data_IF_425577779523
#
_entry.id   IF_425577779523
#
_cell.length_a   1.000
_cell.length_b   1.000
_cell.length_c   1.000
_cell.angle_alpha   90.00
_cell.angle_beta   90.00
_cell.angle_gamma   90.00
#
_symmetry.space_group_name_H-M   'P 1'
#
loop_
_entity.id
_entity.type
_entity.pdbx_description
1 polymer ?
#
# COMPACT_ATOMS: atom_id res chain seq x y z
N UNK A 1 26.92 11.01 -3.66
CA UNK A 1 25.98 12.21 -4.05
C UNK A 1 26.91 12.71 -2.89
N UNK A 2 26.73 14.39 -3.14
CA UNK A 2 27.20 14.58 -1.81
C UNK A 2 26.20 15.00 -0.94
N UNK A 3 26.31 15.52 0.55
CA UNK A 3 25.04 15.25 1.63
C UNK A 3 24.63 16.50 1.15
N UNK A 4 23.35 16.81 1.35
CA UNK A 4 22.75 17.81 1.61
C UNK A 4 22.73 18.72 2.71
N UNK A 5 23.63 19.66 1.99
CA UNK A 5 23.39 21.50 3.31
C UNK A 5 22.45 21.98 3.16
N UNK A 6 21.67 21.94 4.23
CA UNK A 6 20.33 22.50 5.05
C UNK A 6 20.19 21.86 6.84
N UNK A 7 20.32 22.66 7.56
CA UNK A 7 19.93 22.43 8.99
C UNK A 7 18.54 21.70 9.01
N UNK A 8 18.36 21.48 10.36
CA UNK A 8 16.97 20.51 11.01
C UNK A 8 15.63 21.94 10.12
N UNK A 9 15.13 20.71 9.45
CA UNK A 9 13.81 21.71 9.01
C UNK A 9 12.62 21.90 10.23
N UNK A 10 11.85 22.42 10.44
CA UNK A 10 11.03 22.82 11.09
C UNK A 10 10.25 21.06 11.40
N UNK A 11 10.11 21.02 12.55
CA UNK A 11 9.54 19.94 13.11
C UNK A 11 7.81 19.89 12.29
N UNK A 12 7.23 19.05 12.00
CA UNK A 12 6.04 18.59 11.31
C UNK A 12 5.59 18.09 12.15
N UNK A 13 4.62 19.11 13.16
CA UNK A 13 3.49 18.62 14.23
C UNK A 13 2.80 17.57 13.28
N UNK A 14 2.88 16.20 14.21
CA UNK A 14 1.48 15.25 13.67
C UNK A 14 0.63 15.87 15.08
N UNK A 15 -0.61 15.69 14.42
CA UNK A 15 -1.42 15.02 13.27
C UNK A 15 -1.80 16.23 11.74
N UNK A 16 -1.66 17.32 11.95
CA UNK A 16 -1.92 17.90 10.62
C UNK A 16 -1.49 17.35 9.22
N UNK A 17 -0.18 16.92 9.18
CA UNK A 17 0.46 16.36 7.92
C UNK A 17 1.27 14.98 8.34
N UNK A 18 1.35 13.93 7.77
CA UNK A 18 1.96 13.00 7.65
C UNK A 18 2.92 12.59 6.51
N UNK A 19 4.02 12.32 6.18
CA UNK A 19 4.61 11.77 5.25
C UNK A 19 4.65 10.77 5.10
N UNK A 20 3.75 10.15 3.64
CA UNK A 20 4.03 8.46 3.51
C UNK A 20 5.33 8.21 2.62
N UNK A 21 6.30 6.94 3.09
CA UNK A 21 7.08 6.93 1.81
C UNK A 21 6.50 5.40 1.28
N UNK A 22 6.04 5.46 -0.04
CA UNK A 22 5.50 4.40 -0.76
C UNK A 22 6.13 3.97 -1.98
N UNK A 23 6.89 3.71 -2.11
CA UNK A 23 7.78 2.37 -3.31
C UNK A 23 6.65 1.23 -3.20
N UNK A 24 7.06 0.05 -3.94
CA UNK A 24 6.65 -1.09 -4.14
C UNK A 24 7.21 -1.92 -3.13
N UNK A 25 6.51 -2.87 -2.65
CA UNK A 25 7.59 -3.76 -2.09
C UNK A 25 8.48 -4.68 -2.37
N UNK A 26 8.35 -4.56 -3.67
CA UNK A 26 9.33 -5.51 -4.66
C UNK A 26 10.08 -4.48 -6.01
N UNK A 27 11.06 -4.59 -6.38
CA UNK A 27 11.63 -3.96 -7.08
C UNK A 27 11.13 -4.57 -8.75
N UNK A 28 10.89 -3.24 -9.53
CA UNK A 28 10.32 -3.69 -11.01
C UNK A 28 11.56 -2.56 -11.88
N UNK A 29 12.39 -3.12 -12.86
CA UNK A 29 12.64 -4.08 -12.68
C UNK A 29 13.46 -4.92 -11.60
N UNK A 30 13.02 -6.76 -11.24
CA UNK A 30 13.57 -6.94 -9.73
C UNK A 30 15.07 -7.13 -9.98
N UNK A 31 16.29 -5.68 -9.74
CA UNK A 31 17.36 -5.80 -9.72
C UNK A 31 17.74 -5.37 -8.18
N UNK A 32 18.78 -6.12 -8.02
CA UNK A 32 19.28 -5.67 -6.24
C UNK A 32 19.37 -3.90 -5.94
N UNK A 33 19.52 -2.86 -7.44
CA UNK A 33 19.88 -1.56 -7.54
C UNK A 33 18.70 -0.87 -7.31
N UNK A 34 17.46 -1.22 -7.77
CA UNK A 34 16.08 -1.24 -7.71
C UNK A 34 15.31 -1.63 -6.37
N UNK A 35 15.58 -2.25 -5.05
CA UNK A 35 15.07 -2.56 -3.79
C UNK A 35 14.57 -1.23 -3.37
N UNK A 36 13.36 -1.29 -2.70
CA UNK A 36 13.03 -0.02 -2.09
C UNK A 36 13.50 0.95 -1.13
N UNK A 37 14.30 -0.03 -0.57
CA UNK A 37 15.68 0.65 0.48
C UNK A 37 16.71 1.35 0.12
N UNK A 38 16.95 0.95 -1.44
CA UNK A 38 17.68 2.19 -1.92
C UNK A 38 17.55 3.57 -1.92
N UNK A 39 15.99 3.71 -1.82
CA UNK A 39 15.16 5.03 -2.08
C UNK A 39 14.86 5.33 -0.36
N UNK A 40 15.32 4.96 0.69
CA UNK A 40 14.50 5.13 2.32
C UNK A 40 15.08 6.31 2.41
N UNK A 41 14.63 7.22 2.40
CA UNK A 41 15.18 9.01 3.01
C UNK A 41 15.63 9.13 4.11
N UNK A 42 15.42 7.69 5.26
CA UNK A 42 15.50 7.48 6.69
C UNK A 42 14.35 7.81 7.72
N UNK A 43 14.09 7.27 9.03
CA UNK A 43 13.35 7.28 9.24
C UNK A 43 12.72 8.62 10.40
N UNK A 44 13.31 10.07 10.16
CA UNK A 44 13.47 11.24 10.71
C UNK A 44 12.70 11.36 9.23
N UNK A 45 11.79 11.37 8.57
CA UNK A 45 11.35 11.97 7.07
C UNK A 45 10.29 11.33 6.60
N UNK A 46 10.12 9.88 7.31
CA UNK A 46 9.02 9.19 6.96
C UNK A 46 8.17 9.47 8.33
N UNK A 47 6.57 9.18 8.19
CA UNK A 47 5.82 9.02 8.92
C UNK A 47 5.00 7.60 9.19
N UNK A 48 5.42 7.77 7.73
CA UNK A 48 3.87 6.28 7.47
C UNK A 48 4.97 5.42 6.18
N UNK A 49 5.51 4.39 6.33
CA UNK A 49 5.43 3.50 4.94
C UNK A 49 4.29 2.78 4.46
N UNK A 50 4.22 2.66 3.05
CA UNK A 50 3.42 2.66 2.26
C UNK A 50 3.71 1.52 0.84
N UNK A 51 2.98 0.91 0.86
CA UNK A 51 2.75 0.13 -0.76
C UNK A 51 2.08 0.22 -1.12
N UNK A 52 1.63 -0.21 -2.61
CA UNK A 52 0.76 -0.18 -3.52
C UNK A 52 0.47 -1.92 -4.11
N UNK A 53 -0.72 -1.77 -3.85
CA UNK A 53 -0.80 -3.71 -3.81
C UNK A 53 -2.26 -3.92 -5.00
N UNK A 54 -2.02 -4.13 -6.19
CA UNK A 54 -2.89 -4.76 -7.36
C UNK A 54 -3.30 -6.19 -7.33
N UNK A 55 -4.40 -6.68 -7.84
CA UNK A 55 -4.53 -7.75 -7.93
C UNK A 55 -3.53 -8.60 -9.48
N UNK A 56 -3.72 -9.62 -9.25
CA UNK A 56 -3.24 -10.82 -10.47
C UNK A 56 -2.96 -9.76 -11.70
N UNK A 57 -2.05 -9.85 -12.57
CA UNK A 57 -0.81 -10.46 -12.07
C UNK A 57 0.13 -10.11 -11.45
N UNK A 58 0.07 -8.97 -10.47
CA UNK A 58 0.91 -7.77 -9.96
C UNK A 58 1.02 -8.42 -8.13
N UNK A 59 0.26 -9.36 -7.58
CA UNK A 59 0.05 -9.32 -6.78
C UNK A 59 1.02 -10.29 -6.09
N UNK A 60 2.18 -9.93 -4.90
CA UNK A 60 3.49 -10.53 -4.45
C UNK A 60 3.26 -10.41 -2.50
N UNK A 61 2.59 -11.59 -2.11
CA UNK A 61 1.59 -11.46 -0.59
C UNK A 61 3.47 -11.53 -0.24
N UNK A 62 4.10 -12.14 -0.29
CA UNK A 62 5.48 -12.64 0.18
C UNK A 62 6.24 -11.54 0.52
N UNK A 63 6.47 -10.78 -0.21
CA UNK A 63 7.06 -9.10 -0.07
C UNK A 63 6.80 -8.51 0.19
N UNK A 64 5.29 -8.40 0.17
CA UNK A 64 3.99 -7.27 0.92
C UNK A 64 4.79 -7.53 2.75
N UNK A 65 4.48 -9.06 3.29
CA UNK A 65 4.70 -9.53 4.45
C UNK A 65 5.82 -9.73 5.04
N UNK A 66 6.72 -9.07 3.96
CA UNK A 66 8.56 -9.31 4.62
C UNK A 66 8.71 -7.69 4.61
N UNK A 67 8.27 -6.94 3.67
CA UNK A 67 8.02 -5.84 3.31
C UNK A 67 7.23 -4.77 4.68
N UNK A 68 5.84 -5.03 5.45
CA UNK A 68 5.86 -5.10 6.42
C UNK A 68 6.31 -5.04 7.71
N UNK A 69 6.88 -6.41 7.68
CA UNK A 69 7.82 -6.49 8.98
C UNK A 69 9.12 -5.75 8.61
N UNK A 70 9.70 -5.62 7.66
CA UNK A 70 11.39 -4.93 7.70
C UNK A 70 11.21 -3.61 8.32
N UNK A 71 9.98 -2.48 8.13
CA UNK A 71 9.55 -1.26 8.82
C UNK A 71 8.34 -1.69 9.88
N UNK A 72 8.88 -2.64 10.64
CA UNK A 72 7.50 -2.48 11.87
C UNK A 72 7.93 -1.50 12.79
N UNK A 73 8.57 -0.74 13.12
CA UNK A 73 8.63 0.26 13.62
C UNK A 73 7.97 1.93 13.22
N UNK A 74 7.01 1.75 12.01
CA UNK A 74 6.51 2.83 11.70
C UNK A 74 4.90 2.62 11.54
N UNK A 75 3.69 3.63 11.85
CA UNK A 75 2.94 2.84 10.69
C UNK A 75 2.78 2.52 9.31
N UNK A 76 1.76 1.74 9.09
CA UNK A 76 1.57 1.45 7.78
C UNK A 76 0.31 1.76 6.70
N UNK A 77 0.38 2.04 5.73
CA UNK A 77 -0.46 2.33 4.33
C UNK A 77 -0.36 1.72 3.42
N UNK A 78 -1.82 1.13 2.75
CA UNK A 78 -1.79 0.85 1.58
C UNK A 78 -2.54 1.72 0.58
N UNK A 79 -2.18 2.81 -0.26
CA UNK A 79 -2.19 4.31 -0.25
C UNK A 79 -2.85 3.98 -1.91
N UNK A 80 -2.81 2.80 -2.45
CA UNK A 80 -3.32 2.40 -3.75
C UNK A 80 -3.63 0.68 -3.59
N UNK A 81 -5.17 0.30 -3.99
CA UNK A 81 -5.24 -0.97 -4.09
C UNK A 81 -6.60 -1.16 -5.04
N UNK A 82 -6.20 -2.23 -5.98
CA UNK A 82 -7.60 -2.54 -6.45
C UNK A 82 -7.41 -3.52 -7.60
N UNK A 83 -8.82 -4.60 -7.57
CA UNK A 83 -8.99 -5.26 -8.62
C UNK A 83 -7.85 -4.68 -10.35
N UNK A 84 -7.50 -5.64 -10.91
CA UNK A 84 -6.52 -5.62 -12.16
C UNK A 84 -7.44 -6.49 -13.21
N UNK A 85 -8.73 -5.80 -13.74
CA UNK A 85 -9.17 -6.71 -15.04
C UNK A 85 -10.20 -7.75 -14.94
N UNK A 86 -9.93 -8.43 -13.46
CA UNK A 86 -10.98 -10.00 -13.38
C UNK A 86 -11.94 -9.83 -11.91
N UNK A 87 -13.04 -9.92 -12.74
CA UNK A 87 -13.83 -10.52 -11.26
C UNK A 87 -13.17 -11.41 -10.04
N UNK A 88 -12.50 -10.92 -9.41
CA UNK A 88 -11.79 -11.32 -8.29
C UNK A 88 -12.16 -11.26 -6.95
N UNK A 89 -13.01 -12.18 -6.31
CA UNK A 89 -13.37 -11.80 -4.93
C UNK A 89 -12.68 -12.74 -4.11
N UNK A 90 -11.64 -13.15 -4.67
CA UNK A 90 -10.14 -14.32 -3.62
C UNK A 90 -9.66 -13.09 -3.37
N UNK A 91 -8.88 -12.06 -4.14
CA UNK A 91 -8.46 -10.90 -3.86
C UNK A 91 -8.88 -10.43 -2.74
N UNK A 92 -10.14 -9.81 -2.78
CA UNK A 92 -10.65 -8.83 -1.87
C UNK A 92 -10.67 -9.31 -0.62
N UNK A 93 -11.03 -10.85 -0.35
CA UNK A 93 -11.05 -11.58 0.95
C UNK A 93 -9.32 -11.29 1.65
N UNK A 94 -8.72 -11.21 0.34
CA UNK A 94 -7.13 -11.18 0.77
C UNK A 94 -6.31 -10.08 1.77
N UNK A 95 -6.69 -9.16 1.04
CA UNK A 95 -6.76 -7.97 1.40
C UNK A 95 -7.30 -7.99 2.47
N UNK A 96 -8.94 -8.19 2.50
CA UNK A 96 -9.31 -7.66 3.87
C UNK A 96 -9.17 -8.29 5.21
N UNK A 97 -8.56 -9.68 4.74
CA UNK A 97 -7.63 -10.35 6.00
C UNK A 97 -6.52 -9.82 5.87
N UNK A 98 -5.87 -9.36 5.35
CA UNK A 98 -4.30 -8.48 5.60
C UNK A 98 -4.91 -7.22 6.39
N UNK A 99 -5.66 -6.06 6.32
CA UNK A 99 -6.10 -5.30 6.67
C UNK A 99 -6.42 -6.14 8.32
N UNK A 100 -7.09 -7.00 8.53
CA UNK A 100 -7.61 -7.47 9.96
C UNK A 100 -6.58 -7.20 10.63
N UNK A 101 -5.56 -8.28 10.32
CA UNK A 101 -4.37 -8.94 10.99
C UNK A 101 -3.05 -7.86 10.99
N UNK A 102 -3.06 -7.19 10.19
CA UNK A 102 -1.88 -6.07 10.89
C UNK A 102 -2.43 -4.75 11.25
N UNK A 103 -2.00 -5.36 12.35
CA UNK A 103 -2.54 -3.83 13.38
C UNK A 103 -1.57 -2.12 13.00
N UNK A 104 -0.80 -2.29 12.69
CA UNK A 104 -0.40 -1.21 11.59
C UNK A 104 -0.72 -0.54 10.82
N UNK A 105 -1.86 -1.10 9.63
CA UNK A 105 -1.95 -0.82 8.98
C UNK A 105 -3.67 0.98 9.13
N UNK A 106 -3.03 1.61 9.15
CA UNK A 106 -3.96 2.61 9.54
C UNK A 106 -4.89 3.65 7.99
N UNK A 107 -4.45 3.54 6.59
CA UNK A 107 -5.10 3.48 5.66
C UNK A 107 -4.91 2.50 4.61
N UNK A 108 -6.32 2.34 3.93
CA UNK A 108 -6.52 1.82 3.14
C UNK A 108 -7.22 1.98 1.77
N UNK A 109 -6.74 2.67 0.95
CA UNK A 109 -7.63 3.50 -0.21
C UNK A 109 -7.93 2.67 -1.78
N UNK A 110 -8.90 2.09 -1.55
CA UNK A 110 -9.49 1.99 -2.92
C UNK A 110 -9.61 2.27 -4.01
N UNK A 111 -8.67 2.03 -5.34
CA UNK A 111 -8.42 2.75 -6.50
C UNK A 111 -9.40 2.22 -7.65
N UNK A 112 -11.14 3.18 -8.04
CA UNK A 112 -11.84 2.60 -8.59
C UNK A 112 -11.94 3.08 -9.58
N UNK A 113 -11.86 2.50 -10.85
CA UNK A 113 -12.22 3.12 -12.07
C UNK A 113 -13.38 3.02 -12.65
N UNK A 114 -13.09 3.86 -14.09
CA UNK A 114 -15.16 3.97 -15.14
C UNK A 114 -15.28 2.71 -15.30
N UNK A 115 -17.13 2.73 -15.08
CA UNK A 115 -17.68 1.29 -15.37
C UNK A 115 -16.56 0.76 -16.73
N UNK A 116 -16.69 -1.16 -16.61
CA UNK A 116 -16.03 -1.72 -17.66
C UNK A 116 -14.40 -1.34 -17.61
N UNK A 117 -13.52 -0.65 -16.80
CA UNK A 117 -12.18 0.07 -17.05
C UNK A 117 -11.52 -1.36 -16.41
N UNK A 118 -10.16 -1.65 -16.56
CA UNK A 118 -9.08 -2.15 -15.55
C UNK A 118 -9.67 -2.46 -13.85
N UNK A 119 -9.49 -1.37 -13.87
CA UNK A 119 -9.85 -1.15 -12.06
C UNK A 119 -11.42 -0.86 -11.75
N UNK A 120 -12.35 -1.44 -12.28
CA UNK A 120 -13.54 -0.95 -12.35
C UNK A 120 -14.22 -2.08 -11.20
N UNK A 121 -14.75 -1.60 -9.98
CA UNK A 121 -15.64 -2.64 -9.28
C UNK A 121 -16.63 -3.08 -9.57
N UNK A 122 -17.35 -2.26 -10.07
CA UNK A 122 -18.99 -1.86 -10.46
C UNK A 122 -19.69 -2.78 -11.20
N UNK A 123 -18.71 -3.34 -12.25
CA UNK A 123 -19.08 -4.40 -13.18
C UNK A 123 -18.55 -5.79 -12.57
N UNK A 124 -18.10 -6.07 -11.63
CA UNK A 124 -17.59 -7.32 -10.96
C UNK A 124 -18.09 -7.43 -10.08
N UNK A 125 -19.35 -8.72 -10.18
CA UNK A 125 -20.38 -8.61 -9.30
C UNK A 125 -19.87 -9.45 -7.96
N UNK A 126 -19.15 -10.45 -7.81
CA UNK A 126 -18.30 -11.19 -6.91
C UNK A 126 -17.66 -10.36 -6.06
N UNK A 127 -16.20 -9.68 -6.98
CA UNK A 127 -15.55 -8.71 -5.84
C UNK A 127 -16.34 -7.59 -5.51
N UNK A 128 -17.18 -7.11 -5.72
CA UNK A 128 -18.14 -5.89 -4.94
C UNK A 128 -19.08 -6.31 -4.39
N UNK A 129 -19.59 -8.07 -4.12
CA UNK A 129 -19.79 -8.63 -3.40
C UNK A 129 -19.35 -8.92 -1.93
N UNK A 130 -18.26 -8.91 -2.36
CA UNK A 130 -16.86 -9.47 -1.23
C UNK A 130 -16.56 -8.02 -0.47
N UNK A 131 -16.50 -6.78 -1.34
CA UNK A 131 -15.75 -5.09 -0.82
C UNK A 131 -17.03 -5.19 -0.16
N UNK A 132 -18.49 -5.32 -0.18
CA UNK A 132 -19.40 -4.47 0.47
C UNK A 132 -19.35 -5.15 1.99
N UNK A 133 -19.51 -6.65 1.88
CA UNK A 133 -19.06 -7.63 3.32
C UNK A 133 -17.99 -7.43 4.26
N UNK A 134 -16.85 -7.13 3.46
CA UNK A 134 -15.47 -7.46 3.78
C UNK A 134 -15.09 -6.71 4.16
N UNK A 135 -14.94 -5.19 3.38
CA UNK A 135 -14.32 -4.14 3.80
C UNK A 135 -15.02 -3.11 4.16
N UNK A 136 -16.70 -2.65 3.52
CA UNK A 136 -17.14 -1.48 3.95
C UNK A 136 -17.59 -1.34 5.74
N UNK A 137 -17.40 -2.64 6.23
CA UNK A 137 -17.80 -2.64 7.65
C UNK A 137 -16.14 -2.66 8.42
N UNK A 138 -15.24 -2.09 7.99
CA UNK A 138 -13.93 -2.22 8.54
C UNK A 138 -13.74 -0.83 9.37
N UNK A 139 -14.88 0.47 8.90
CA UNK A 139 -14.53 1.63 9.30
C UNK A 139 -15.83 1.90 10.45
#
# INVERSE_FOLDING_TARGET
MPPLRGGDLPLNPSPRLKVIWNPQAYAVPELAANQPERYYPGGAYVDVVGNDLYGEPRIKWREQEAYYKRYAGKPFAIPEWGLWGRDDPAYIRDMARFARIHRRLELLVYVNGKPGSLFDLASRPQSRAAYRSLITPLG
#
